data_IF_500081618777
#
_entry.id   IF_500081618777
#
_cell.length_a   1.000
_cell.length_b   1.000
_cell.length_c   1.000
_cell.angle_alpha   90.00
_cell.angle_beta   90.00
_cell.angle_gamma   90.00
#
_symmetry.space_group_name_H-M   'P 1'
#
loop_
_entity.id
_entity.type
_entity.pdbx_description
1 polymer ?
#
# COMPACT_ATOMS: atom_id res chain seq x y z
N UNK A 1 -11.12 10.05 2.23
CA UNK A 1 -10.78 11.34 3.12
C UNK A 1 -9.71 10.63 3.83
N UNK A 2 -8.63 10.68 3.83
CA UNK A 2 -7.32 10.57 5.10
C UNK A 2 -7.38 11.13 5.98
N UNK A 3 -7.25 11.01 6.73
CA UNK A 3 -7.80 11.37 8.33
C UNK A 3 -5.99 11.85 9.21
N UNK A 4 -6.55 13.12 9.92
CA UNK A 4 -5.23 14.05 10.84
C UNK A 4 -4.65 12.63 11.23
N UNK A 5 -5.23 11.76 12.08
CA UNK A 5 -4.45 10.76 13.06
C UNK A 5 -3.80 10.11 11.92
N UNK A 6 -3.62 9.19 11.20
CA UNK A 6 -3.19 9.31 9.48
C UNK A 6 -1.82 9.72 9.50
N UNK A 7 -2.54 10.59 9.16
CA UNK A 7 -1.08 11.59 8.47
C UNK A 7 -0.09 11.47 9.34
N UNK A 8 -0.05 12.07 10.85
CA UNK A 8 0.25 12.15 11.72
C UNK A 8 1.11 11.01 12.04
N UNK A 9 0.52 9.83 12.15
CA UNK A 9 1.64 8.41 12.20
C UNK A 9 2.57 8.20 10.96
N UNK A 10 1.83 8.74 9.39
CA UNK A 10 2.56 8.78 8.20
C UNK A 10 4.49 9.08 8.77
N UNK A 11 3.89 9.80 9.61
CA UNK A 11 5.51 11.07 9.76
C UNK A 11 6.34 10.48 10.95
N UNK A 12 5.98 8.86 11.23
CA UNK A 12 6.55 8.27 12.00
C UNK A 12 7.60 7.42 11.26
N UNK A 13 8.70 6.85 12.04
CA UNK A 13 9.05 5.47 11.64
C UNK A 13 8.02 4.13 12.20
N UNK A 14 7.75 3.33 10.77
CA UNK A 14 7.27 2.39 10.84
C UNK A 14 6.63 1.71 9.53
N UNK A 15 6.25 0.11 9.33
CA UNK A 15 6.38 -0.29 8.27
C UNK A 15 4.96 -0.28 7.98
N UNK A 16 4.78 -0.54 6.61
CA UNK A 16 3.06 -0.38 6.03
C UNK A 16 3.17 -2.10 5.76
N UNK A 17 1.96 -2.66 5.99
CA UNK A 17 1.49 -3.90 5.24
C UNK A 17 0.68 -4.07 4.08
N UNK A 18 0.55 -4.42 3.48
CA UNK A 18 -0.02 -4.51 1.98
C UNK A 18 -0.32 -6.03 1.31
N UNK A 19 -1.62 -6.12 1.99
CA UNK A 19 -2.28 -7.58 1.41
C UNK A 19 -2.56 -7.11 0.07
N UNK A 20 -2.97 -8.59 -0.80
CA UNK A 20 -3.56 -8.58 -2.13
C UNK A 20 -3.83 -10.05 -1.76
N UNK A 21 -4.75 -10.46 -3.02
CA UNK A 21 -5.85 -11.63 -2.93
C UNK A 21 -5.38 -11.93 -4.33
N UNK A 22 -4.91 -13.44 -4.39
CA UNK A 22 -4.27 -14.12 -5.85
C UNK A 22 -4.81 -15.44 -5.50
N UNK A 23 -5.07 -15.74 -7.13
CA UNK A 23 -5.95 -17.33 -6.85
C UNK A 23 -5.53 -18.01 -6.21
N UNK A 24 -4.12 -18.36 -5.54
CA UNK A 24 -3.70 -19.20 -4.55
C UNK A 24 -3.78 -18.64 -3.09
N UNK A 25 -4.69 -17.35 -2.51
CA UNK A 25 -4.78 -17.64 -1.38
C UNK A 25 -4.58 -15.71 -1.53
N UNK A 26 -4.20 -15.32 0.07
CA UNK A 26 -3.72 -14.33 0.48
C UNK A 26 -1.93 -14.00 0.02
N UNK A 27 -1.71 -12.67 -0.22
CA UNK A 27 0.19 -12.42 -0.60
C UNK A 27 0.17 -10.64 0.23
N UNK A 28 1.12 -10.88 1.49
CA UNK A 28 1.44 -9.96 2.02
C UNK A 28 3.04 -9.12 1.37
N UNK A 29 2.93 -8.21 1.21
CA UNK A 29 4.44 -7.45 1.18
C UNK A 29 4.51 -5.98 1.83
N UNK A 30 5.39 -5.34 1.85
CA UNK A 30 5.94 -3.86 2.85
C UNK A 30 6.20 -2.73 1.95
N UNK A 31 6.19 -1.48 2.62
CA UNK A 31 6.83 -0.56 2.50
C UNK A 31 7.20 0.10 3.55
N UNK A 32 7.76 1.67 3.84
CA UNK A 32 7.48 2.06 4.94
C UNK A 32 6.90 3.25 5.04
N UNK A 33 6.46 3.84 6.06
CA UNK A 33 5.15 4.55 6.18
C UNK A 33 6.06 6.25 5.52
N UNK A 34 7.34 6.63 5.52
CA UNK A 34 8.31 7.89 4.96
C UNK A 34 8.21 7.69 3.75
N UNK A 35 7.75 6.41 2.44
CA UNK A 35 7.97 6.35 1.27
C UNK A 35 6.28 6.77 0.54
N UNK A 36 5.06 6.65 1.56
CA UNK A 36 4.19 7.18 1.13
C UNK A 36 4.16 8.40 0.90
N UNK A 37 3.66 8.86 -0.31
CA UNK A 37 2.83 10.46 -0.89
C UNK A 37 1.28 10.22 -0.83
N UNK A 38 0.97 11.06 -0.43
CA UNK A 38 -0.96 11.64 -0.92
C UNK A 38 -0.56 13.08 -1.82
N UNK A 39 -1.60 11.91 -2.94
CA UNK A 39 -1.96 12.99 -4.11
C UNK A 39 -2.78 14.24 -3.54
N UNK A 40 -3.21 15.70 -4.43
CA UNK A 40 -3.86 16.39 -4.14
C UNK A 40 -5.69 15.94 -4.03
N UNK A 41 -6.04 14.60 -4.50
CA UNK A 41 -7.01 14.16 -4.90
C UNK A 41 -7.31 13.11 -3.90
N UNK A 42 -6.03 13.17 -2.71
CA UNK A 42 -6.16 12.09 -1.30
C UNK A 42 -6.32 10.27 -1.48
N UNK A 43 -5.67 10.32 -2.84
CA UNK A 43 -4.63 8.83 -3.10
C UNK A 43 -3.32 8.36 -2.05
N UNK A 44 -3.30 7.06 -1.70
CA UNK A 44 -1.59 6.84 -1.26
C UNK A 44 -1.05 6.39 -2.88
N UNK A 45 -0.02 6.94 -2.91
CA UNK A 45 1.07 6.32 -4.27
C UNK A 45 2.05 5.93 -3.05
N UNK A 46 2.32 4.84 -3.37
CA UNK A 46 3.44 3.64 -2.70
C UNK A 46 4.84 2.95 -4.21
N UNK A 47 6.00 3.66 -3.87
CA UNK A 47 6.90 3.01 -4.55
C UNK A 47 6.65 1.31 -4.61
N UNK A 48 6.97 1.13 -6.06
CA UNK A 48 7.13 -0.79 -6.50
C UNK A 48 8.30 -0.58 -6.70
N UNK A 49 8.68 -1.60 -6.22
CA UNK A 49 10.11 -1.93 -6.89
C UNK A 49 9.92 -3.66 -7.53
N UNK A 50 9.84 -4.80 -6.67
CA UNK A 50 9.48 -6.15 -6.28
C UNK A 50 8.15 -6.65 -6.79
N UNK A 51 7.35 -5.63 -6.41
CA UNK A 51 5.77 -5.69 -6.24
C UNK A 51 5.36 -7.02 -7.58
N UNK A 52 6.14 -7.58 -8.14
CA UNK A 52 5.54 -8.25 -9.21
C UNK A 52 4.08 -8.96 -8.86
N UNK A 53 4.39 -10.09 -8.02
CA UNK A 53 3.06 -10.60 -7.33
C UNK A 53 2.20 -10.00 -7.28
N UNK A 54 2.20 -8.67 -6.64
CA UNK A 54 1.38 -7.85 -5.90
C UNK A 54 0.42 -7.49 -7.55
N UNK A 55 1.44 -6.81 -8.10
CA UNK A 55 1.03 -6.54 -9.08
C UNK A 55 -0.10 -7.36 -10.00
N UNK A 56 0.40 -8.73 -10.46
CA UNK A 56 -0.82 -10.03 -11.02
C UNK A 56 -2.02 -10.04 -10.07
N UNK A 57 -1.79 -10.06 -9.00
CA UNK A 57 -2.62 -10.43 -7.69
C UNK A 57 -3.71 -9.39 -7.87
N UNK A 58 -3.66 -7.77 -8.44
CA UNK A 58 -4.12 -6.55 -8.14
C UNK A 58 -4.95 -6.36 -9.75
N UNK A 59 -4.45 -7.48 -10.83
CA UNK A 59 -4.77 -7.87 -11.98
C UNK A 59 -5.88 -8.51 -12.02
N UNK A 60 -6.28 -9.77 -11.10
CA UNK A 60 -7.28 -10.44 -10.33
C UNK A 60 -7.97 -10.00 -9.37
N UNK A 61 -7.86 -9.09 -8.68
CA UNK A 61 -8.74 -8.52 -7.57
C UNK A 61 -8.02 -7.26 -7.03
N UNK A 62 -8.51 -6.09 -7.41
CA UNK A 62 -8.23 -5.13 -7.27
C UNK A 62 -8.36 -4.27 -5.90
N UNK A 63 -9.31 -5.11 -4.89
CA UNK A 63 -9.14 -4.81 -3.57
C UNK A 63 -8.09 -4.95 -2.82
N UNK A 64 -7.70 -4.72 -2.34
CA UNK A 64 -6.40 -4.17 -1.64
C UNK A 64 -6.72 -3.89 0.14
#
# INVERSE_FOLDING_TARGET
>A
MIPEKMQEIMKKDGVVAIATLGPDGPHMVNTWNSYLRISQDGRLFIPAGYMHKTEANISHNPNV
#
